data_IF_553828245137
#
_entry.id   IF_553828245137
#
_cell.length_a   1.000
_cell.length_b   1.000
_cell.length_c   1.000
_cell.angle_alpha   90.00
_cell.angle_beta   90.00
_cell.angle_gamma   90.00
#
_symmetry.space_group_name_H-M   'P 1'
#
loop_
_entity.id
_entity.type
_entity.pdbx_description
1 polymer ?
#
# COMPACT_ATOMS: atom_id res chain seq x y z
N UNK A 1 2.25 2.81 -12.51
CA UNK A 1 1.73 3.70 -12.13
C UNK A 1 3.40 4.84 -11.51
N UNK A 2 3.70 5.68 -11.32
CA UNK A 2 5.09 6.61 -11.40
C UNK A 2 4.72 7.21 -9.94
N UNK A 3 5.75 6.82 -8.91
CA UNK A 3 5.51 7.72 -7.54
C UNK A 3 7.45 8.47 -8.11
N UNK A 4 7.12 9.64 -6.81
CA UNK A 4 8.04 10.72 -6.73
C UNK A 4 8.68 9.69 -5.00
N UNK A 5 10.14 9.76 -4.95
CA UNK A 5 10.44 9.02 -4.19
C UNK A 5 11.76 10.60 -3.51
N UNK A 6 11.93 10.71 -2.16
CA UNK A 6 12.81 11.80 -1.32
C UNK A 6 13.83 10.89 -0.84
N UNK A 7 14.89 10.62 -1.25
CA UNK A 7 15.99 10.00 -0.13
C UNK A 7 17.27 10.27 0.00
N UNK A 8 18.08 11.09 0.70
CA UNK A 8 18.87 11.66 1.57
C UNK A 8 19.11 13.38 0.27
N UNK A 9 17.49 14.00 0.40
CA UNK A 9 17.82 15.44 -0.32
C UNK A 9 17.27 14.92 -1.60
N UNK A 10 17.93 13.78 -2.65
CA UNK A 10 17.76 13.56 -3.65
C UNK A 10 16.27 13.47 -4.27
N UNK A 11 15.69 13.62 -5.47
CA UNK A 11 14.23 13.22 -5.94
C UNK A 11 14.36 12.13 -6.71
N UNK A 12 13.84 11.19 -6.37
CA UNK A 12 13.62 9.72 -7.56
C UNK A 12 12.56 9.53 -8.19
N UNK A 13 11.95 9.10 -8.99
CA UNK A 13 11.26 8.70 -9.77
C UNK A 13 11.45 7.28 -10.00
N UNK A 14 10.33 6.41 -9.29
CA UNK A 14 10.00 5.16 -9.45
C UNK A 14 8.75 4.44 -10.02
N UNK A 15 8.86 3.60 -10.92
CA UNK A 15 8.05 3.01 -11.82
C UNK A 15 7.49 1.74 -11.11
N UNK A 16 6.14 2.13 -10.55
CA UNK A 16 5.68 0.68 -9.58
C UNK A 16 5.02 -0.51 -11.06
N UNK A 17 4.65 -1.45 -10.74
CA UNK A 17 3.80 -2.04 -11.54
C UNK A 17 2.72 -3.13 -10.39
N UNK A 18 1.94 -3.63 -11.30
CA UNK A 18 1.37 -5.36 -11.07
C UNK A 18 0.02 -5.04 -9.79
N UNK A 19 -0.01 -6.07 -9.43
CA UNK A 19 -1.59 -6.31 -8.65
C UNK A 19 -1.67 -5.44 -7.60
N UNK A 20 0.04 -5.38 -6.62
CA UNK A 20 0.16 -4.66 -5.50
C UNK A 20 0.84 -3.29 -5.45
N UNK A 21 1.32 -3.10 -7.21
CA UNK A 21 1.95 -2.07 -7.42
C UNK A 21 3.68 -1.77 -6.81
N UNK A 22 3.98 -3.22 -7.04
CA UNK A 22 5.73 -3.49 -6.55
C UNK A 22 6.95 -2.37 -7.00
N UNK A 23 7.14 -2.03 -6.08
CA UNK A 23 8.29 -1.02 -6.18
C UNK A 23 9.39 -1.68 -6.70
N UNK A 24 10.44 -0.89 -7.57
CA UNK A 24 11.75 -2.02 -8.40
C UNK A 24 12.64 -2.56 -7.41
N UNK A 25 12.83 -1.56 -5.98
CA UNK A 25 13.44 -2.38 -4.86
C UNK A 25 12.76 -3.92 -4.35
N UNK A 26 11.49 -3.38 -3.80
CA UNK A 26 10.62 -4.55 -3.50
C UNK A 26 10.49 -6.02 -4.17
N UNK A 27 10.59 -6.15 -5.91
CA UNK A 27 10.73 -6.64 -6.66
C UNK A 27 12.21 -7.44 -6.18
N UNK A 28 13.39 -6.63 -6.09
CA UNK A 28 14.38 -7.11 -6.60
C UNK A 28 14.69 -8.11 -4.91
N UNK A 29 13.70 -7.85 -4.23
CA UNK A 29 13.75 -8.27 -2.99
C UNK A 29 13.55 -9.62 -2.71
N UNK A 30 12.27 -9.85 -3.66
CA UNK A 30 11.54 -11.23 -4.20
C UNK A 30 12.00 -11.89 -5.12
N UNK A 31 13.84 -11.66 -5.53
CA UNK A 31 13.92 -12.48 -6.30
C UNK A 31 13.65 -11.99 -7.86
N UNK A 32 12.84 -11.17 -8.20
CA UNK A 32 12.23 -10.83 -9.37
C UNK A 32 12.74 -9.15 -10.00
N UNK A 33 12.59 -9.25 -11.73
CA UNK A 33 12.55 -7.49 -11.48
C UNK A 33 10.96 -7.23 -12.07
N UNK A 34 10.50 -5.85 -12.17
CA UNK A 34 9.40 -5.05 -12.36
C UNK A 34 9.02 -5.05 -13.93
N UNK A 35 10.03 -5.41 -15.17
CA UNK A 35 10.04 -6.14 -16.22
C UNK A 35 9.45 -7.11 -16.23
N UNK A 36 9.95 -8.22 -15.30
CA UNK A 36 9.61 -9.44 -15.58
C UNK A 36 7.98 -9.50 -15.09
N UNK A 37 8.12 -8.96 -13.66
CA UNK A 37 6.25 -8.77 -13.27
C UNK A 37 5.43 -8.20 -14.69
N UNK A 38 5.70 -7.46 -15.64
CA UNK A 38 4.76 -6.50 -16.23
C UNK A 38 4.55 -7.09 -17.27
N UNK A 39 5.36 -8.51 -17.38
CA UNK A 39 5.19 -10.05 -19.03
C UNK A 39 4.05 -10.95 -17.87
N UNK A 40 3.75 -10.95 -16.84
CA UNK A 40 3.06 -11.48 -16.10
C UNK A 40 1.67 -11.75 -16.13
N UNK A 41 0.64 -12.28 -16.28
CA UNK A 41 -0.81 -12.08 -16.39
C UNK A 41 -0.98 -12.09 -14.42
N UNK A 42 -2.19 -11.59 -13.94
CA UNK A 42 -2.89 -11.93 -12.46
C UNK A 42 -2.35 -12.66 -11.84
N UNK A 43 -2.57 -13.71 -12.33
CA UNK A 43 -2.45 -14.80 -11.75
C UNK A 43 -1.03 -15.77 -11.41
N UNK A 44 -0.22 -15.76 -12.52
CA UNK A 44 1.04 -15.80 -12.44
C UNK A 44 1.94 -14.35 -11.08
N UNK A 45 1.39 -13.28 -11.08
CA UNK A 45 1.80 -12.55 -10.16
C UNK A 45 1.34 -13.13 -8.64
N UNK A 46 0.65 -13.30 -8.42
CA UNK A 46 -0.06 -13.84 -6.95
C UNK A 46 0.75 -14.51 -6.21
N UNK A 47 1.71 -15.29 -6.73
CA UNK A 47 2.88 -16.24 -5.89
C UNK A 47 3.84 -14.93 -5.82
N UNK A 48 4.08 -14.00 -6.37
CA UNK A 48 5.07 -13.04 -5.72
C UNK A 48 4.34 -12.23 -4.64
N UNK A 49 3.01 -12.01 -4.59
CA UNK A 49 1.89 -11.32 -3.64
C UNK A 49 2.22 -12.05 -2.52
N UNK A 50 1.56 -13.07 -2.92
CA UNK A 50 1.92 -14.54 -1.64
C UNK A 50 3.72 -14.23 -0.78
N UNK A 51 4.58 -14.04 -1.07
CA UNK A 51 5.80 -14.17 -0.97
C UNK A 51 6.13 -12.60 -0.16
N UNK A 52 5.45 -11.45 -0.76
CA UNK A 52 5.55 -10.35 0.07
C UNK A 52 4.65 -10.08 0.86
N UNK A 53 3.32 -10.92 1.40
CA UNK A 53 3.10 -10.57 2.36
C UNK A 53 3.20 -11.91 3.47
N UNK A 54 4.37 -12.30 2.96
CA UNK A 54 4.03 -13.88 4.10
C UNK A 54 5.03 -13.56 5.59
N UNK A 55 5.91 -12.43 5.33
CA UNK A 55 6.61 -11.80 6.39
C UNK A 55 5.47 -11.00 7.46
N UNK A 56 4.11 -10.65 6.98
CA UNK A 56 3.09 -10.04 8.21
C UNK A 56 2.00 -11.22 8.23
N UNK A 57 2.43 -12.06 8.03
CA UNK A 57 1.81 -13.40 8.47
C UNK A 57 1.52 -13.21 9.94
N UNK A 58 0.16 -13.38 10.29
CA UNK A 58 -0.50 -13.35 12.32
C UNK A 58 -0.44 -11.88 12.08
N UNK A 59 0.31 -10.86 11.57
CA UNK A 59 -0.07 -9.55 12.11
C UNK A 59 -1.17 -8.72 11.52
N UNK A 60 -1.70 -9.33 10.36
CA UNK A 60 -2.75 -8.70 9.70
C UNK A 60 -4.06 -9.62 10.01
N UNK A 61 -4.65 -8.38 10.45
CA UNK A 61 -6.33 -9.15 11.72
C UNK A 61 -7.12 -9.06 11.21
N UNK A 62 -7.18 -7.68 10.39
CA UNK A 62 -8.22 -7.14 9.35
C UNK A 62 -7.74 -7.31 7.76
N UNK A 63 -9.05 -6.52 7.08
CA UNK A 63 -8.98 -6.25 5.89
C UNK A 63 -7.58 -4.39 5.69
N UNK A 64 -8.27 -3.85 6.48
CA UNK A 64 -7.58 -2.59 6.41
C UNK A 64 -5.95 -3.10 7.24
N UNK A 65 -5.74 -4.41 7.74
CA UNK A 65 -4.28 -4.48 8.06
C UNK A 65 -3.27 -5.04 6.48
N UNK A 66 -4.15 -5.69 5.76
CA UNK A 66 -3.95 -6.20 4.28
C UNK A 66 -3.77 -5.05 3.54
N UNK A 67 -4.40 -3.97 3.61
CA UNK A 67 -3.96 -2.50 2.22
C UNK A 67 -2.58 -2.22 3.09
N UNK A 68 -3.02 -1.46 4.41
CA UNK A 68 -1.49 -1.20 5.23
C UNK A 68 -0.24 -2.38 4.99
N UNK A 69 -0.12 -3.26 4.81
CA UNK A 69 0.93 -4.44 4.92
C UNK A 69 1.89 -3.68 3.09
N UNK A 70 1.11 -3.57 2.38
CA UNK A 70 0.88 -3.09 1.00
C UNK A 70 1.60 -1.31 1.17
N UNK A 71 0.53 -0.51 1.60
CA UNK A 71 0.50 0.70 1.57
C UNK A 71 1.61 1.33 2.82
N UNK A 72 1.54 0.93 4.08
CA UNK A 72 2.27 1.44 4.88
C UNK A 72 2.72 0.55 6.21
N UNK A 73 3.70 -0.72 6.05
CA UNK A 73 3.48 -1.61 7.06
C UNK A 73 3.52 -1.30 8.68
N UNK A 74 4.06 0.18 8.61
CA UNK A 74 4.62 -0.01 9.71
C UNK A 74 3.09 0.48 10.52
N UNK A 75 2.34 0.71 10.17
CA UNK A 75 0.85 1.23 10.33
C UNK A 75 0.08 -0.11 10.89
N UNK A 76 0.55 -0.82 10.33
CA UNK A 76 -0.26 -2.53 11.09
C UNK A 76 -0.46 -2.59 12.30
N UNK A 77 -1.76 -2.97 12.53
CA UNK A 77 -2.62 -3.00 13.82
C UNK A 77 -2.30 -1.69 14.78
N UNK A 78 -1.88 -0.93 14.36
CA UNK A 78 -2.36 0.65 15.23
C UNK A 78 -3.58 1.64 14.54
N UNK A 79 -4.32 1.62 15.68
CA UNK A 79 -5.52 2.57 15.14
C UNK A 79 -5.39 4.18 15.25
N UNK A 80 -4.64 5.13 15.65
CA UNK A 80 -4.70 6.10 15.73
C UNK A 80 -3.26 6.98 15.05
N UNK A 81 -2.32 5.68 14.25
CA UNK A 81 -1.56 6.05 14.16
C UNK A 81 -1.30 6.92 12.83
N UNK A 82 -0.41 8.16 13.03
CA UNK A 82 -0.63 9.12 11.63
C UNK A 82 0.66 8.54 10.71
N UNK A 83 0.34 8.75 9.72
CA UNK A 83 1.14 8.47 8.57
C UNK A 83 1.57 9.73 8.06
N UNK A 84 3.52 10.41 8.47
CA UNK A 84 3.78 11.11 8.48
C UNK A 84 5.38 10.38 7.19
N UNK A 85 5.98 11.25 6.32
CA UNK A 85 5.78 12.75 5.96
C UNK A 85 4.73 13.06 5.16
N UNK A 86 4.47 14.47 5.41
CA UNK A 86 3.40 15.44 4.61
C UNK A 86 3.52 14.58 3.13
N UNK A 87 4.90 14.72 2.79
CA UNK A 87 4.57 14.02 0.98
C UNK A 87 3.79 12.90 1.22
N UNK A 88 3.40 11.88 1.92
CA UNK A 88 2.99 10.72 1.29
C UNK A 88 0.90 11.57 1.56
N UNK A 89 0.81 12.26 2.55
CA UNK A 89 -1.07 12.49 2.48
C UNK A 89 -0.94 13.46 0.95
N UNK A 90 0.28 14.26 0.57
CA UNK A 90 0.35 14.80 -0.43
C UNK A 90 0.06 14.14 -1.80
N UNK A 91 0.63 13.10 -1.80
CA UNK A 91 0.94 12.08 -2.79
C UNK A 91 -0.40 10.96 -3.01
N UNK A 92 -1.45 11.17 -2.07
CA UNK A 92 -2.70 10.24 -1.37
C UNK A 92 -3.67 11.11 -1.13
N UNK A 93 -4.17 12.14 -1.41
CA UNK A 93 -5.01 13.00 -0.70
C UNK A 93 -6.46 12.63 -0.93
N UNK A 94 -6.74 11.33 -1.16
CA UNK A 94 -8.13 10.60 -1.29
C UNK A 94 -7.92 10.06 0.51
N UNK A 95 -7.06 9.74 0.64
CA UNK A 95 -7.22 9.33 2.23
C UNK A 95 -7.03 10.62 3.13
N UNK A 96 -6.86 11.96 2.93
CA UNK A 96 -6.49 13.02 3.65
C UNK A 96 -7.76 13.75 3.78
N UNK A 97 -8.68 13.17 4.54
CA UNK A 97 -10.24 13.07 4.48
C UNK A 97 -10.60 14.68 5.14
N UNK A 98 -9.98 15.08 5.85
CA UNK A 98 -10.05 16.61 6.85
C UNK A 98 -9.03 17.89 6.45
N UNK A 99 -8.36 17.39 5.31
CA UNK A 99 -7.40 18.06 4.12
C UNK A 99 -6.22 18.33 5.84
N UNK A 100 -5.91 18.34 6.42
CA UNK A 100 -4.91 18.84 7.44
C UNK A 100 -3.35 18.20 7.33
N UNK A 101 -3.20 17.55 5.79
CA UNK A 101 -2.10 17.14 5.83
C UNK A 101 -1.45 15.64 6.26
N UNK A 102 -2.17 15.62 7.19
CA UNK A 102 -1.42 14.27 7.91
C UNK A 102 -3.10 13.40 7.43
N UNK A 103 -2.27 11.82 7.34
CA UNK A 103 -3.21 10.80 7.34
C UNK A 103 -2.93 9.92 8.38
N UNK A 104 -4.53 9.69 9.14
CA UNK A 104 -4.20 8.71 10.08
C UNK A 104 -4.78 7.19 9.32
N UNK A 105 -4.75 5.90 9.99
CA UNK A 105 -5.24 4.82 9.79
C UNK A 105 -6.83 4.76 9.92
N UNK A 106 -7.38 5.57 10.66
CA UNK A 106 -8.55 5.67 10.52
C UNK A 106 -9.12 6.78 9.76
N UNK A 107 -8.70 7.42 8.83
CA UNK A 107 -9.29 7.94 7.80
C UNK A 107 -8.82 6.93 6.65
N UNK A 108 -7.47 6.33 6.85
CA UNK A 108 -7.55 5.28 5.25
C UNK A 108 -8.59 3.84 5.59
N UNK A 109 -9.60 3.80 6.75
CA UNK A 109 -10.34 2.72 7.14
C UNK A 109 -11.80 3.43 6.16
N UNK A 110 -12.07 4.65 6.84
CA UNK A 110 -13.27 5.47 6.55
C UNK A 110 -12.67 5.31 4.82
N UNK A 111 -11.99 5.69 4.10
CA UNK A 111 -11.90 5.85 2.96
C UNK A 111 -12.06 4.53 1.88
N UNK A 112 -11.57 3.42 2.70
CA UNK A 112 -11.82 2.45 1.72
C UNK A 112 -12.65 1.81 1.94
N UNK A 113 -13.66 1.77 3.13
CA UNK A 113 -14.68 1.67 3.06
C UNK A 113 -15.99 2.59 2.28
N UNK A 114 -16.10 3.60 2.46
CA UNK A 114 -16.52 4.49 1.54
C UNK A 114 -16.30 4.23 0.22
N UNK A 115 -15.67 3.45 -0.07
CA UNK A 115 -15.46 3.17 -2.06
C UNK A 115 -15.44 2.08 -2.08
N UNK A 116 -15.83 0.68 -1.28
CA UNK A 116 -15.75 -0.90 -0.91
C UNK A 116 -17.68 -0.75 -1.96
N UNK A 117 -17.73 -1.44 -2.40
CA UNK A 117 -19.33 -1.95 -3.02
C UNK A 117 -20.03 -2.04 -2.09
N UNK A 118 -21.16 -1.67 -2.11
CA UNK A 118 -22.22 -1.87 -0.93
C UNK A 118 -22.23 -3.43 -0.61
N UNK A 119 -22.25 -4.47 -1.30
CA UNK A 119 -22.69 -6.11 -1.06
C UNK A 119 -21.08 -6.30 -0.49
N UNK A 120 -20.33 -5.71 -0.16
CA UNK A 120 -18.75 -6.08 0.25
C UNK A 120 -18.73 -5.88 1.66
N UNK A 121 -19.51 -3.77 2.27
CA UNK A 121 -19.06 -3.50 3.23
C UNK A 121 -19.58 -4.74 4.83
N UNK A 122 -20.60 -5.32 4.42
CA UNK A 122 -20.97 -6.52 5.75
C UNK A 122 -19.73 -6.75 6.30
N UNK A 123 -18.79 -7.02 5.11
CA UNK A 123 -17.09 -8.48 5.72
C UNK A 123 -16.49 -6.98 5.97
N UNK A 124 -16.52 -5.51 6.21
CA UNK A 124 -15.49 -4.99 6.54
C UNK A 124 -15.30 -5.00 8.31
N UNK A 125 -14.23 -5.23 8.84
CA UNK A 125 -14.33 -5.06 9.69
C UNK A 125 -13.07 -3.64 10.23
#
# INVERSE_FOLDING_TARGET
ETFIARRNGNVYITHNCGLIQFMPSTARSLGITTDALKRMNNVQQLDYVLAYLRPYRGKMKSWVDVYLAVFYPKAIGKTHFVITPDIVAKQNKIFDLNKDLDITVDEIKTALRNNMPEKYKKFYL
#
